data_IF_950781850837
#
_entry.id   IF_950781850837
#
_cell.length_a   1.000
_cell.length_b   1.000
_cell.length_c   1.000
_cell.angle_alpha   90.00
_cell.angle_beta   90.00
_cell.angle_gamma   90.00
#
_symmetry.space_group_name_H-M   'P 1'
#
loop_
_entity.id
_entity.type
_entity.pdbx_description
1 polymer ?
#
# COMPACT_ATOMS: atom_id res chain seq x y z
N UNK A 1 9.38 7.67 -43.49
CA UNK A 1 9.15 6.86 -42.54
C UNK A 1 8.62 7.45 -41.58
N UNK A 2 6.89 7.32 -41.12
CA UNK A 2 6.25 7.90 -40.06
C UNK A 2 6.23 7.20 -39.06
N UNK A 3 6.98 8.08 -37.87
CA UNK A 3 7.49 7.14 -36.49
C UNK A 3 5.53 7.23 -35.79
N UNK A 4 5.52 5.74 -35.30
CA UNK A 4 3.80 6.02 -34.75
C UNK A 4 3.86 7.09 -33.33
N UNK A 5 3.20 7.88 -34.13
CA UNK A 5 2.54 8.76 -32.87
C UNK A 5 2.46 8.41 -31.66
N UNK A 6 3.13 7.81 -30.52
CA UNK A 6 2.70 7.01 -29.32
C UNK A 6 1.31 8.11 -28.91
N UNK A 7 0.28 7.82 -29.16
CA UNK A 7 -0.85 8.55 -28.38
C UNK A 7 -0.89 8.37 -26.63
N UNK A 8 -0.49 9.28 -26.19
CA UNK A 8 -0.29 9.04 -24.44
C UNK A 8 -1.97 9.44 -24.09
N UNK A 9 -2.08 8.77 -22.37
CA UNK A 9 -3.03 9.44 -21.83
C UNK A 9 -2.42 9.68 -20.43
N UNK A 10 -3.52 10.65 -20.14
CA UNK A 10 -2.98 11.43 -18.87
C UNK A 10 -4.06 10.40 -17.67
N UNK A 11 -3.42 10.10 -16.71
CA UNK A 11 -4.18 9.55 -15.58
C UNK A 11 -3.36 10.19 -14.31
N UNK A 12 -4.74 9.65 -12.96
CA UNK A 12 -4.51 10.57 -11.65
C UNK A 12 -3.92 8.84 -11.32
N UNK A 13 -2.48 9.28 -10.61
CA UNK A 13 -2.39 7.51 -9.65
C UNK A 13 -3.13 7.61 -8.61
N UNK A 14 -3.63 6.01 -8.11
CA UNK A 14 -4.66 6.26 -6.89
C UNK A 14 -4.22 6.30 -5.42
N UNK A 15 -2.30 6.50 -5.57
CA UNK A 15 -1.83 6.30 -3.94
C UNK A 15 -1.65 7.87 -3.41
N UNK A 16 -0.65 8.69 -5.10
CA UNK A 16 -0.12 9.71 -4.50
C UNK A 16 -1.00 11.25 -5.02
N UNK A 17 -2.25 10.36 -6.00
CA UNK A 17 -2.99 11.81 -6.88
C UNK A 17 -2.20 12.72 -7.40
N UNK A 18 -0.91 11.79 -7.58
CA UNK A 18 0.11 12.94 -9.05
C UNK A 18 -0.72 12.24 -10.15
N UNK A 19 -0.69 13.53 -11.34
CA UNK A 19 -0.99 13.41 -12.59
C UNK A 19 0.00 12.66 -13.11
N UNK A 20 0.20 11.43 -14.02
CA UNK A 20 0.97 11.10 -14.81
C UNK A 20 0.76 10.57 -16.09
N UNK A 21 1.43 10.25 -17.12
CA UNK A 21 1.55 10.25 -18.28
C UNK A 21 1.55 8.45 -18.70
N UNK A 22 0.93 7.99 -19.55
CA UNK A 22 1.11 6.43 -19.56
C UNK A 22 0.73 6.58 -20.94
N UNK A 23 1.66 4.98 -21.86
CA UNK A 23 0.96 5.45 -23.26
C UNK A 23 0.03 4.42 -23.84
N UNK A 24 -0.73 4.98 -25.00
CA UNK A 24 -2.17 4.70 -25.01
C UNK A 24 -2.25 2.67 -25.20
N UNK A 25 -2.62 2.52 -24.29
CA UNK A 25 -3.58 0.91 -24.37
C UNK A 25 -2.08 0.24 -23.37
N UNK A 26 -1.28 1.11 -22.37
CA UNK A 26 -0.76 0.32 -21.18
C UNK A 26 -1.55 0.21 -19.96
N UNK A 27 -1.60 -1.05 -19.21
CA UNK A 27 -1.98 -1.18 -18.44
C UNK A 27 -1.62 -0.63 -17.04
N UNK A 28 -0.63 -0.03 -16.90
CA UNK A 28 0.03 0.86 -16.20
C UNK A 28 -0.98 1.74 -15.11
N UNK A 29 -1.19 1.93 -13.87
CA UNK A 29 -1.98 2.05 -13.34
C UNK A 29 -1.56 3.34 -12.24
N UNK A 30 0.03 3.07 -11.55
CA UNK A 30 1.21 3.86 -10.85
C UNK A 30 1.99 4.41 -11.50
N UNK A 31 2.26 5.75 -10.85
CA UNK A 31 3.20 6.75 -11.16
C UNK A 31 4.95 6.50 -11.43
N UNK A 32 4.65 5.16 -10.56
CA UNK A 32 6.09 4.90 -10.05
C UNK A 32 6.15 3.50 -9.36
N UNK A 33 6.91 2.83 -9.49
CA UNK A 33 7.00 0.94 -8.51
C UNK A 33 7.05 1.90 -7.11
N UNK A 34 7.11 2.75 -6.50
CA UNK A 34 7.13 3.12 -5.15
C UNK A 34 5.53 3.15 -5.13
N UNK A 35 4.95 3.88 -5.72
CA UNK A 35 3.56 3.98 -5.57
C UNK A 35 3.20 2.45 -5.71
N UNK A 36 3.10 1.53 -6.77
CA UNK A 36 2.91 0.75 -6.39
C UNK A 36 3.11 -0.08 -5.40
N UNK A 37 4.49 -0.30 -4.79
CA UNK A 37 4.34 -1.39 -3.81
C UNK A 37 3.82 -0.53 -2.63
N UNK A 38 3.56 0.55 -2.52
CA UNK A 38 2.98 1.41 -1.04
C UNK A 38 1.27 0.71 -1.55
N UNK A 39 0.96 0.99 -2.69
CA UNK A 39 -0.47 0.29 -2.86
C UNK A 39 -0.49 -1.21 -2.75
N UNK A 40 0.60 -2.07 -2.79
CA UNK A 40 0.59 -3.27 -2.52
C UNK A 40 0.24 -3.45 -0.83
N UNK A 41 1.01 -2.86 -0.30
CA UNK A 41 1.49 -2.72 1.30
C UNK A 41 0.18 -2.15 1.60
N UNK A 42 -0.53 -1.49 1.24
CA UNK A 42 -1.73 -1.22 1.51
C UNK A 42 -2.79 -2.18 1.60
N UNK A 43 -2.91 -2.44 0.23
CA UNK A 43 -3.73 -4.13 0.48
C UNK A 43 -3.43 -5.12 1.31
N UNK A 44 -2.48 -5.45 1.84
CA UNK A 44 -1.99 -6.76 2.72
C UNK A 44 -1.78 -6.25 3.90
N UNK A 45 -2.20 -4.41 3.75
CA UNK A 45 -2.36 -4.60 5.78
C UNK A 45 -4.33 -4.20 5.49
N UNK A 46 -4.96 -3.80 4.40
CA UNK A 46 -6.09 -4.28 5.13
C UNK A 46 -6.71 -5.73 4.49
N UNK A 47 -5.62 -6.45 4.39
CA UNK A 47 -6.45 -8.03 4.02
C UNK A 47 -5.97 -8.45 5.20
N UNK A 48 -4.82 -8.46 6.21
CA UNK A 48 -4.39 -8.63 7.09
C UNK A 48 -5.32 -8.10 8.09
N UNK A 49 -6.04 -7.07 8.67
CA UNK A 49 -6.81 -6.02 9.42
C UNK A 49 -8.01 -6.93 9.25
N UNK A 50 -8.54 -7.25 8.04
CA UNK A 50 -9.95 -8.23 8.16
C UNK A 50 -9.89 -9.41 8.41
N UNK A 51 -8.63 -9.98 8.12
CA UNK A 51 -8.59 -11.58 8.71
C UNK A 51 -8.13 -11.72 10.34
N UNK A 52 -8.16 -10.26 10.92
CA UNK A 52 -8.06 -9.97 12.49
C UNK A 52 -6.60 -10.32 12.79
N UNK A 53 -5.43 -10.76 11.99
CA UNK A 53 -4.29 -10.35 11.60
C UNK A 53 -3.31 -9.32 12.23
N UNK A 54 -2.10 -9.02 12.66
CA UNK A 54 -1.45 -7.64 12.57
C UNK A 54 -0.93 -7.13 11.49
N UNK A 55 -1.02 -6.67 11.32
CA UNK A 55 -1.19 -5.56 9.69
C UNK A 55 0.42 -5.27 9.47
N UNK A 56 0.84 -5.33 10.41
CA UNK A 56 2.65 -5.02 10.56
C UNK A 56 3.52 -6.42 9.37
N UNK A 57 3.75 -7.50 10.81
CA UNK A 57 4.07 -8.88 10.48
C UNK A 57 2.99 -9.80 10.34
N UNK A 58 1.78 -10.01 10.00
CA UNK A 58 1.22 -10.89 9.89
C UNK A 58 0.57 -11.96 10.98
N UNK A 59 1.18 -11.98 12.25
CA UNK A 59 1.44 -12.39 13.51
C UNK A 59 -0.04 -12.70 13.77
N UNK A 60 -0.73 -13.48 14.86
CA UNK A 60 -1.63 -13.23 15.51
C UNK A 60 -1.95 -12.27 16.38
N UNK A 61 -3.04 -11.61 16.43
CA UNK A 61 -3.69 -10.40 17.02
C UNK A 61 -3.90 -11.20 18.69
N UNK A 62 -3.44 -11.13 19.57
CA UNK A 62 -4.04 -10.98 20.65
C UNK A 62 -5.19 -10.34 21.24
N UNK A 63 -6.19 -10.87 20.97
CA UNK A 63 -7.64 -10.19 21.51
C UNK A 63 -7.78 -10.01 22.99
N UNK A 64 -6.79 -9.00 23.21
CA UNK A 64 -6.79 -8.41 24.99
C UNK A 64 -7.64 -7.22 24.92
N UNK A 65 -8.97 -7.82 25.30
CA UNK A 65 -10.05 -6.68 25.45
C UNK A 65 -9.48 -5.34 26.08
N UNK A 66 -8.45 -4.76 26.35
CA UNK A 66 -7.90 -3.57 27.13
C UNK A 66 -7.00 -2.94 26.29
N UNK A 67 -6.32 -3.70 25.23
CA UNK A 67 -5.34 -2.83 24.50
C UNK A 67 -6.45 -2.00 23.27
N UNK A 68 -5.59 -0.77 23.38
CA UNK A 68 -5.92 -0.08 21.76
C UNK A 68 -4.93 -1.22 20.50
N UNK A 69 -4.89 -2.44 20.29
CA UNK A 69 -3.87 -2.66 20.01
C UNK A 69 -4.26 -3.89 18.29
N UNK A 70 -4.14 -2.72 17.38
CA UNK A 70 -4.30 -2.86 15.83
C UNK A 70 -2.64 -3.80 15.76
N UNK A 71 -1.99 -4.10 16.45
CA UNK A 71 -0.79 -4.64 16.24
C UNK A 71 -0.42 -6.10 17.27
N UNK A 72 -0.17 -6.93 17.08
CA UNK A 72 1.06 -8.15 17.97
C UNK A 72 1.27 -7.23 19.14
N UNK A 73 2.11 -8.47 19.93
CA UNK A 73 2.45 -7.79 21.24
C UNK A 73 4.11 -7.31 21.16
N UNK A 74 4.55 -8.10 20.10
CA UNK A 74 6.03 -7.96 19.18
C UNK A 74 5.40 -6.82 18.70
N UNK A 75 5.20 -6.10 17.39
CA UNK A 75 4.94 -5.08 17.14
C UNK A 75 4.22 -4.12 17.61
N UNK A 76 3.31 -4.27 18.62
CA UNK A 76 3.35 -3.04 19.80
C UNK A 76 4.42 -2.59 20.75
N UNK A 77 5.19 -3.84 21.32
CA UNK A 77 6.17 -2.88 21.68
C UNK A 77 7.52 -2.29 21.16
N UNK A 78 7.63 -2.97 19.78
CA UNK A 78 8.32 -2.10 19.27
C UNK A 78 8.06 -0.67 18.86
N UNK A 79 6.42 -0.29 18.34
CA UNK A 79 6.27 0.77 18.05
C UNK A 79 6.10 1.47 19.26
N UNK A 80 6.17 0.78 20.79
CA UNK A 80 6.37 2.08 22.01
C UNK A 80 7.74 1.76 21.68
N UNK A 81 8.80 1.49 21.51
CA UNK A 81 10.22 1.97 22.27
C UNK A 81 10.85 2.69 21.08
N UNK A 82 10.00 2.54 19.72
CA UNK A 82 11.12 3.63 18.84
C UNK A 82 10.55 4.69 18.61
N UNK A 83 8.94 5.41 19.21
CA UNK A 83 8.41 6.83 19.30
C UNK A 83 7.84 7.10 20.58
N UNK A 84 9.09 6.53 21.62
CA UNK A 84 8.76 7.53 23.41
C UNK A 84 10.76 7.66 23.05
#
# INVERSE_FOLDING_TARGET
>A
MSTPRQSQQWGYGPVCGTLFRTALGSRETYCSDKCKERAKKQKLYDTRRAEGLCPQCGGELKKSSDRRGEYCDCCAEKFHRYYR
#
